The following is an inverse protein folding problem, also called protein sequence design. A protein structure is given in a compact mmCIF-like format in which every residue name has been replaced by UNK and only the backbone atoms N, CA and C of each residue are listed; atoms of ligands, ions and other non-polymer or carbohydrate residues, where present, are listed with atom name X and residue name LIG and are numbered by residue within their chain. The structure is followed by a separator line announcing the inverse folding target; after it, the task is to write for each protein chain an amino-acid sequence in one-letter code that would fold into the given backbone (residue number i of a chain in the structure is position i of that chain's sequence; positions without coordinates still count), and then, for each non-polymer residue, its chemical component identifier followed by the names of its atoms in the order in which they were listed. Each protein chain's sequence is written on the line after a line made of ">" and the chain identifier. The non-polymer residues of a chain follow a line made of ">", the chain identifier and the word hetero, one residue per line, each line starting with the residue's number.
data_IF_310425619802
#
_entry.id   IF_310425619802
#
_cell.length_a   1.000
_cell.length_b   1.000
_cell.length_c   1.000
_cell.angle_alpha   90.00
_cell.angle_beta   90.00
_cell.angle_gamma   90.00
#
_symmetry.space_group_name_H-M   'P 1'
#
loop_
_entity.id
_entity.type
_entity.pdbx_description
1 polymer ?
#
# COMPACT_ATOMS: atom_id res chain seq x y z
N UNK A 1 16.11 6.28 -6.22
CA UNK A 1 14.85 5.97 -6.92
C UNK A 1 15.03 4.17 -6.44
N UNK A 2 14.32 3.43 -5.89
CA UNK A 2 14.35 2.57 -5.63
C UNK A 2 14.40 1.24 -7.80
N UNK A 3 14.90 0.73 -7.49
CA UNK A 3 14.81 -0.83 -8.83
C UNK A 3 13.68 -1.58 -8.09
N UNK A 4 12.36 -1.77 -8.68
CA UNK A 4 11.41 -2.90 -8.30
C UNK A 4 11.47 -3.86 -9.44
N UNK A 5 12.47 -4.12 -10.95
CA UNK A 5 12.70 -4.26 -11.89
C UNK A 5 13.81 -5.77 -11.58
N UNK A 6 13.96 -6.04 -10.41
CA UNK A 6 14.68 -7.22 -9.74
C UNK A 6 13.64 -8.27 -10.07
N UNK A 7 13.71 -9.06 -12.11
CA UNK A 7 13.20 -10.21 -11.83
C UNK A 7 12.92 -11.40 -11.53
N UNK A 8 14.13 -11.68 -10.28
CA UNK A 8 14.73 -13.63 -9.61
C UNK A 8 13.89 -12.85 -8.53
N UNK A 9 12.69 -11.88 -8.19
CA UNK A 9 11.93 -11.96 -7.08
C UNK A 9 11.05 -12.90 -7.58
N UNK A 10 10.49 -13.48 -6.20
CA UNK A 10 8.56 -13.91 -6.14
C UNK A 10 7.97 -13.20 -5.59
N UNK A 11 6.63 -13.17 -5.84
CA UNK A 11 5.50 -12.48 -5.55
C UNK A 11 4.82 -13.79 -5.62
N UNK A 12 3.40 -13.22 -4.58
CA UNK A 12 2.80 -14.13 -3.94
C UNK A 12 1.54 -13.92 -4.69
N UNK A 13 0.95 -14.51 -5.43
CA UNK A 13 -0.13 -14.14 -6.33
C UNK A 13 -1.37 -14.89 -6.25
N UNK A 14 -2.42 -14.74 -5.57
CA UNK A 14 -3.59 -16.01 -5.80
C UNK A 14 -3.35 -17.13 -4.96
N UNK A 15 -2.85 -17.21 -4.04
CA UNK A 15 -2.50 -18.69 -3.10
C UNK A 15 -0.54 -19.70 -4.25
N UNK A 16 -0.41 -18.51 -5.68
CA UNK A 16 1.00 -18.98 -5.81
C UNK A 16 2.15 -18.17 -5.61
N UNK A 17 2.91 -19.03 -5.61
CA UNK A 17 4.53 -18.12 -5.96
C UNK A 17 4.52 -18.09 -7.21
N UNK A 18 4.76 -16.57 -8.02
CA UNK A 18 4.73 -16.54 -9.39
C UNK A 18 6.22 -15.44 -9.70
N UNK A 19 6.62 -15.37 -10.72
CA UNK A 19 7.75 -14.87 -10.82
C UNK A 19 7.58 -13.71 -11.30
N UNK A 20 8.23 -12.25 -11.38
CA UNK A 20 8.09 -10.62 -11.33
C UNK A 20 7.03 -10.87 -12.70
N UNK A 21 7.63 -11.41 -14.06
CA UNK A 21 7.25 -11.32 -15.47
C UNK A 21 5.50 -11.82 -15.42
N UNK A 22 5.44 -12.74 -14.68
CA UNK A 22 4.01 -13.45 -14.30
C UNK A 22 2.72 -12.83 -13.71
N UNK A 23 3.48 -11.85 -12.77
CA UNK A 23 2.45 -11.02 -11.70
C UNK A 23 1.87 -9.94 -12.66
N UNK A 24 1.37 -10.35 -13.99
CA UNK A 24 0.49 -8.90 -14.59
C UNK A 24 -0.58 -9.08 -14.31
N UNK A 25 -1.29 -7.27 -14.75
CA UNK A 25 -2.38 -7.45 -14.65
C UNK A 25 -3.16 -6.90 -16.22
N UNK A 26 -4.23 -7.04 -16.40
CA UNK A 26 -4.75 -6.80 -17.38
C UNK A 26 -5.47 -5.38 -17.35
N UNK A 27 -5.22 -4.66 -18.84
CA UNK A 27 -5.30 -3.16 -18.69
C UNK A 27 -6.82 -2.60 -18.44
N UNK A 28 -8.03 -3.58 -18.71
CA UNK A 28 -9.21 -3.77 -18.05
C UNK A 28 -9.62 -3.91 -16.92
N UNK A 29 -9.08 -3.83 -16.13
CA UNK A 29 -8.89 -4.40 -14.53
C UNK A 29 -9.85 -3.44 -13.71
N UNK A 30 -10.91 -3.86 -13.12
CA UNK A 30 -11.73 -2.33 -12.86
C UNK A 30 -10.87 -1.58 -11.63
N UNK A 31 -10.13 -2.23 -11.20
CA UNK A 31 -9.79 -1.42 -10.15
C UNK A 31 -8.66 -0.18 -10.64
N UNK A 32 -8.17 -0.64 -11.56
CA UNK A 32 -7.32 0.40 -12.80
C UNK A 32 -8.20 1.49 -12.79
N UNK A 33 -9.42 1.46 -13.09
CA UNK A 33 -10.57 2.54 -14.29
C UNK A 33 -10.97 2.86 -12.96
N UNK A 34 -11.04 2.53 -11.32
CA UNK A 34 -12.32 3.02 -10.63
C UNK A 34 -11.49 3.42 -9.22
N UNK A 35 -10.16 2.77 -9.54
CA UNK A 35 -9.74 2.70 -7.85
C UNK A 35 -10.15 2.08 -6.97
N UNK A 36 -10.63 1.16 -6.79
CA UNK A 36 -11.68 0.41 -6.21
C UNK A 36 -10.81 -1.28 -5.84
N UNK A 37 -9.74 -1.28 -4.75
CA UNK A 37 -8.89 -1.61 -4.00
C UNK A 37 -8.22 -1.22 -2.66
N UNK A 38 -7.74 -1.81 -2.32
CA UNK A 38 -7.17 -2.13 -0.68
C UNK A 38 -5.50 -2.45 -0.60
N UNK A 39 -4.85 -1.55 0.37
CA UNK A 39 -3.56 -2.38 0.40
C UNK A 39 -2.72 -1.99 1.75
N UNK A 40 -2.03 -2.48 2.19
CA UNK A 40 -1.19 -2.53 3.29
C UNK A 40 0.28 -2.04 3.00
N UNK A 41 1.23 -1.63 3.71
CA UNK A 41 2.20 -1.17 3.74
C UNK A 41 3.15 -1.83 5.04
N UNK A 42 4.01 -2.87 5.37
CA UNK A 42 4.84 -3.83 6.61
C UNK A 42 5.89 -3.77 6.05
N UNK A 43 6.37 -3.48 7.26
CA UNK A 43 7.45 -3.63 7.35
C UNK A 43 8.53 -4.72 7.47
N UNK A 44 9.25 -5.34 7.08
CA UNK A 44 10.44 -6.66 8.12
C UNK A 44 11.13 -5.87 8.62
N UNK A 45 12.08 -5.81 9.42
CA UNK A 45 13.09 -5.65 10.26
C UNK A 45 14.42 -6.84 10.81
N UNK A 46 15.38 -6.57 10.29
CA UNK A 46 16.59 -7.62 10.64
C UNK A 46 16.91 -7.37 12.03
N UNK A 47 16.69 -8.74 12.89
CA UNK A 47 17.23 -9.07 14.10
C UNK A 47 18.09 -10.15 14.36
N UNK A 48 18.00 -10.57 15.81
CA UNK A 48 19.30 -11.45 16.08
C UNK A 48 18.53 -12.58 16.12
N UNK A 49 17.25 -12.90 16.01
CA UNK A 49 16.71 -14.29 15.29
C UNK A 49 16.64 -14.35 14.22
N UNK A 50 16.78 -13.15 13.07
CA UNK A 50 16.19 -13.59 11.83
C UNK A 50 15.29 -11.83 11.25
N UNK A 51 14.36 -12.10 10.11
CA UNK A 51 13.48 -11.14 10.20
C UNK A 51 12.53 -10.95 10.47
N UNK A 52 11.81 -9.80 11.28
CA UNK A 52 10.94 -9.75 12.04
C UNK A 52 9.67 -8.83 11.30
N UNK A 53 8.68 -9.14 10.90
CA UNK A 53 7.88 -8.25 10.43
C UNK A 53 7.16 -7.81 11.58
N UNK A 54 6.77 -6.56 11.68
CA UNK A 54 6.20 -5.56 12.37
C UNK A 54 4.47 -5.39 12.34
N UNK A 55 4.35 -6.08 13.31
CA UNK A 55 2.96 -6.18 13.81
C UNK A 55 1.90 -6.49 12.36
N UNK A 56 2.41 -7.60 12.28
CA UNK A 56 1.81 -8.10 10.64
C UNK A 56 0.13 -8.31 10.98
N UNK A 57 -0.01 -8.88 11.99
CA UNK A 57 -1.55 -9.16 12.48
C UNK A 57 -2.39 -8.20 12.53
N UNK A 58 -1.83 -6.54 13.16
CA UNK A 58 -2.67 -5.73 12.90
C UNK A 58 -2.96 -5.32 11.79
N UNK A 59 -1.79 -5.02 10.76
CA UNK A 59 -1.53 -4.10 9.59
C UNK A 59 -2.96 -5.25 8.62
N UNK A 60 -2.78 -6.90 9.11
CA UNK A 60 -3.68 -7.80 7.80
C UNK A 60 -5.36 -7.33 8.26
N UNK A 61 -4.83 -7.45 9.65
CA UNK A 61 -6.87 -7.17 10.33
C UNK A 61 -7.35 -5.99 9.64
N UNK A 62 -6.30 -4.90 9.69
CA UNK A 62 -7.00 -3.79 8.98
C UNK A 62 -7.04 -3.31 7.52
N UNK A 63 -6.28 -4.59 6.48
CA UNK A 63 -6.85 -4.77 5.46
C UNK A 63 -7.90 -5.63 5.51
N UNK A 64 -8.14 -6.19 5.87
CA UNK A 64 -9.48 -7.02 5.74
C UNK A 64 -10.70 -6.10 5.92
N UNK A 65 -10.71 -4.82 7.21
CA UNK A 65 -11.52 -4.04 7.46
C UNK A 65 -11.50 -3.31 6.13
N UNK A 66 -10.95 -2.76 5.67
CA UNK A 66 -10.96 -1.84 4.41
C UNK A 66 -11.59 -2.53 3.63
N UNK A 67 -11.24 -3.90 3.17
CA UNK A 67 -12.05 -4.59 2.06
C UNK A 67 -13.41 -4.49 2.22
N UNK A 68 -13.93 -4.93 3.70
CA UNK A 68 -15.40 -4.94 4.12
C UNK A 68 -16.00 -3.55 3.74
N UNK A 69 -15.36 -2.63 4.02
CA UNK A 69 -15.66 -1.12 3.44
C UNK A 69 -16.49 -0.93 1.99
N UNK A 70 -15.07 -1.51 1.53
CA UNK A 70 -15.55 -1.41 -0.17
C UNK A 70 -15.91 -2.73 -0.85
N UNK A 71 -16.56 -3.24 0.02
CA UNK A 71 -17.45 -4.76 -0.28
C UNK A 71 -16.69 -6.17 -0.99
N UNK A 72 -15.66 -6.24 -0.81
CA UNK A 72 -14.57 -7.08 -1.33
C UNK A 72 -14.60 -7.99 -0.40
N UNK A 73 -14.98 -9.01 -0.43
CA UNK A 73 -14.76 -10.38 -0.13
C UNK A 73 -14.07 -11.19 -0.82
N UNK A 74 -11.99 -11.28 0.53
CA UNK A 74 -10.87 -11.94 0.40
C UNK A 74 -11.30 -13.18 0.67
N UNK A 75 -10.98 -13.95 -0.17
CA UNK A 75 -10.79 -15.51 -0.52
C UNK A 75 -10.30 -15.76 0.09
N UNK A 76 -9.67 -15.65 1.07
CA UNK A 76 -8.61 -16.23 1.94
C UNK A 76 -8.67 -15.58 3.71
N UNK A 77 -8.39 -16.83 3.95
CA UNK A 77 -8.30 -16.13 6.37
C UNK A 77 -6.89 -15.44 6.22
N UNK A 78 -7.45 -14.05 7.43
CA UNK A 78 -6.22 -13.41 8.10
C UNK A 78 -4.76 -14.33 7.98
N UNK A 79 -4.61 -15.78 8.62
CA UNK A 79 -3.80 -16.78 8.75
C UNK A 79 -3.29 -16.71 7.54
N UNK A 80 -3.54 -17.11 6.30
CA UNK A 80 -3.21 -17.29 4.85
C UNK A 80 -2.60 -15.99 4.41
N UNK A 81 -2.66 -14.87 4.43
CA UNK A 81 -2.36 -13.42 3.81
C UNK A 81 -1.32 -13.05 4.95
N UNK A 82 -1.13 -13.85 6.12
CA UNK A 82 0.23 -13.72 6.94
C UNK A 82 1.52 -14.37 6.52
N UNK A 83 0.55 -15.47 6.74
CA UNK A 83 1.64 -17.08 5.54
C UNK A 83 2.01 -16.50 4.57
N UNK A 84 1.42 -15.67 3.82
CA UNK A 84 1.94 -15.09 2.33
C UNK A 84 2.82 -14.66 2.55
N UNK A 85 2.79 -13.02 3.38
CA UNK A 85 3.63 -12.42 3.59
C UNK A 85 4.97 -12.56 3.89
N UNK A 86 4.92 -13.70 5.07
CA UNK A 86 5.95 -14.54 5.61
C UNK A 86 7.05 -15.10 4.36
N UNK A 87 6.60 -15.90 4.02
CA UNK A 87 6.98 -16.70 2.48
C UNK A 87 7.15 -15.65 1.36
N UNK A 88 6.75 -14.67 0.91
CA UNK A 88 7.58 -13.87 0.27
C UNK A 88 8.35 -13.18 0.69
N UNK A 89 8.70 -12.88 2.28
CA UNK A 89 10.35 -11.86 2.66
C UNK A 89 11.30 -13.65 2.35
N UNK A 90 10.81 -14.84 3.19
CA UNK A 90 11.67 -16.09 3.12
C UNK A 90 12.31 -16.53 1.75
N UNK A 91 11.53 -16.36 0.85
CA UNK A 91 11.72 -17.19 -0.47
C UNK A 91 12.35 -15.98 -1.61
N UNK A 92 12.76 -14.69 -0.68
CA UNK A 92 12.94 -13.84 -1.61
C UNK A 92 14.49 -13.66 -0.16
N UNK A 93 15.08 -14.72 0.30
CA UNK A 93 16.16 -14.12 1.13
C UNK A 93 16.36 -12.37 1.76
N UNK A 94 14.75 -11.82 2.28
CA UNK A 94 15.71 -10.74 2.92
C UNK A 94 15.68 -10.91 4.16
N UNK A 95 16.69 -9.50 4.60
CA UNK A 95 16.87 -9.69 6.25
C UNK A 95 15.89 -8.24 6.62
N UNK A 96 16.00 -6.91 5.47
CA UNK A 96 14.93 -6.47 5.92
C UNK A 96 13.96 -5.81 4.32
N UNK A 97 12.75 -5.67 4.84
CA UNK A 97 11.82 -5.41 3.91
C UNK A 97 10.93 -4.50 3.72
N UNK A 98 10.23 -3.83 2.72
CA UNK A 98 8.78 -3.64 3.11
C UNK A 98 8.23 -4.25 2.03
N UNK A 99 6.79 -4.89 2.58
CA UNK A 99 5.76 -5.74 2.08
C UNK A 99 4.65 -4.86 2.05
N UNK A 100 3.99 -5.32 0.80
CA UNK A 100 2.95 -4.63 -0.07
C UNK A 100 1.85 -5.87 -0.30
N UNK A 101 1.00 -6.04 0.82
CA UNK A 101 -0.11 -6.65 0.38
C UNK A 101 -0.86 -5.96 -0.39
N UNK A 102 -1.99 -6.33 -1.65
CA UNK A 102 -2.47 -5.40 -2.37
C UNK A 102 -3.73 -6.27 -2.91
N UNK A 103 -5.42 -5.97 -2.83
CA UNK A 103 -6.22 -7.09 -3.08
C UNK A 103 -7.38 -5.93 -4.24
N UNK A 104 -7.10 -6.33 -4.92
CA UNK A 104 -7.58 -5.64 -6.19
C UNK A 104 -9.16 -6.44 -6.90
N UNK A 105 -10.22 -6.18 -7.50
CA UNK A 105 -10.73 -6.34 -8.22
C UNK A 105 -10.37 -6.41 -9.79
N UNK A 106 -10.89 -7.88 -10.42
CA UNK A 106 -10.52 -8.37 -12.01
C UNK A 106 -11.16 -7.61 -12.56
N UNK A 107 -11.34 -8.18 -14.54
CA UNK A 107 -11.41 -7.34 -15.43
C UNK A 107 -12.57 -8.28 -16.13
N UNK A 108 -13.72 -8.55 -15.48
CA UNK A 108 -14.47 -9.39 -16.04
C UNK A 108 -15.80 -8.42 -16.53
N UNK A 109 -15.96 -7.49 -15.75
CA UNK A 109 -16.74 -6.24 -15.83
C UNK A 109 -16.26 -4.77 -15.70
N UNK A 110 -16.74 -3.97 -16.61
CA UNK A 110 -16.32 -2.40 -16.25
C UNK A 110 -17.72 -1.65 -15.86
N UNK A 111 -17.64 -0.62 -15.29
CA UNK A 111 -18.19 0.15 -14.38
C UNK A 111 -19.15 -0.36 -13.34
N UNK A 112 -19.53 1.17 -12.51
CA UNK A 112 -20.33 1.32 -11.47
C UNK A 112 -20.78 0.25 -10.67
N UNK A 113 -21.67 -0.22 -11.46
CA UNK A 113 -22.56 -1.63 -11.39
C UNK A 113 -22.14 -2.82 -11.56
N UNK A 114 -20.55 -3.32 -11.85
CA UNK A 114 -19.96 -4.61 -12.08
C UNK A 114 -20.41 -4.96 -11.07
N UNK A 115 -20.72 -6.36 -11.30
CA UNK A 115 -20.84 -7.19 -10.90
C UNK A 115 -20.17 -9.20 -10.70
N UNK A 116 -20.30 -9.78 -10.26
CA UNK A 116 -19.02 -10.95 -10.62
C UNK A 116 -18.02 -10.82 -11.16
N UNK A 117 -17.30 -10.10 -10.25
CA UNK A 117 -15.71 -9.57 -10.11
C UNK A 117 -14.81 -10.47 -9.51
N UNK A 118 -13.95 -11.04 -10.24
CA UNK A 118 -12.72 -11.54 -9.33
C UNK A 118 -12.20 -10.88 -8.47
N UNK A 119 -11.70 -11.38 -7.39
CA UNK A 119 -10.66 -10.58 -6.45
C UNK A 119 -9.53 -11.41 -6.57
N UNK A 120 -8.38 -10.24 -7.15
CA UNK A 120 -7.07 -10.83 -6.90
C UNK A 120 -6.67 -10.62 -5.58
N UNK A 121 -5.59 -10.86 -5.26
CA UNK A 121 -4.67 -10.71 -4.28
C UNK A 121 -3.20 -10.84 -3.98
N UNK A 122 -2.33 -9.99 -3.95
CA UNK A 122 -0.90 -10.29 -4.25
C UNK A 122 -0.50 -9.47 -2.82
N UNK A 123 0.66 -10.09 -2.90
CA UNK A 123 1.59 -9.93 -1.90
C UNK A 123 3.09 -10.27 -2.62
N UNK A 124 3.62 -8.21 -2.72
CA UNK A 124 5.04 -8.77 -3.06
C UNK A 124 6.02 -8.26 -1.77
N UNK A 125 7.58 -8.24 -1.41
CA UNK A 125 7.88 -7.14 -0.91
C UNK A 125 9.63 -6.74 -1.64
N UNK A 126 10.32 -5.99 -1.16
CA UNK A 126 11.01 -5.56 -1.93
C UNK A 126 11.88 -4.69 -0.93
N UNK A 127 13.25 -4.74 -0.94
CA UNK A 127 14.09 -4.17 0.01
C UNK A 127 14.35 -2.28 -0.50
N UNK A 128 13.18 -1.46 0.66
CA UNK A 128 13.27 -0.29 0.88
C UNK A 128 14.01 0.26 2.31
N UNK A 129 15.20 1.00 1.81
CA UNK A 129 15.87 1.72 2.84
C UNK A 129 15.29 3.21 2.84
N UNK A 130 15.33 3.57 3.90
CA UNK A 130 14.81 4.75 4.79
C UNK A 130 13.56 5.40 3.47
N UNK A 131 12.28 5.37 4.17
CA UNK A 131 11.48 6.68 2.97
C UNK A 131 12.14 8.44 2.45
N UNK A 132 13.29 8.62 4.08
CA UNK A 132 13.55 9.72 3.81
C UNK A 132 15.36 9.37 3.93
N UNK A 133 16.06 10.56 3.66
CA UNK A 133 17.38 10.53 3.82
C UNK A 133 17.94 10.26 5.15
N UNK A 134 18.61 9.63 5.45
CA UNK A 134 19.28 9.50 6.95
C UNK A 134 19.49 10.66 7.80
N UNK A 135 19.58 11.52 7.15
CA UNK A 135 20.25 12.82 8.26
C UNK A 135 18.97 13.56 8.25
N UNK A 136 17.60 13.34 7.47
CA UNK A 136 16.15 13.87 7.57
C UNK A 136 15.92 13.52 8.92
N UNK A 137 16.50 12.51 9.83
CA UNK A 137 16.19 12.44 11.18
C UNK A 137 16.79 12.80 12.18
N UNK A 138 17.74 13.96 12.06
CA UNK A 138 18.13 14.89 12.96
C UNK A 138 18.02 16.00 12.48
N UNK A 139 17.54 16.61 11.11
CA UNK A 139 17.33 17.80 10.76
C UNK A 139 15.69 17.99 10.46
N UNK A 140 15.23 16.99 10.47
CA UNK A 140 13.68 17.49 10.04
C UNK A 140 13.65 17.67 8.55
N UNK A 141 12.19 17.72 7.90
CA UNK A 141 11.61 17.77 6.93
C UNK A 141 11.51 19.25 6.54
N UNK A 142 11.64 19.72 5.67
CA UNK A 142 10.65 20.80 5.38
C UNK A 142 9.26 20.65 4.79
N UNK A 143 8.35 21.06 5.09
CA UNK A 143 6.89 21.15 4.41
C UNK A 143 6.11 22.39 4.08
N UNK A 144 5.37 21.95 3.41
CA UNK A 144 4.86 23.51 2.53
C UNK A 144 3.12 23.14 2.73
N UNK A 145 2.10 24.40 3.06
CA UNK A 145 1.00 23.85 2.86
C UNK A 145 0.44 23.83 1.60
N UNK A 146 -0.57 22.75 1.05
CA UNK A 146 -0.70 22.43 0.14
C UNK A 146 -2.31 23.30 -0.28
N UNK A 147 -2.59 23.95 -1.63
CA UNK A 147 -3.55 24.11 -2.38
C UNK A 147 -4.59 22.99 -1.89
N UNK A 148 -4.28 21.76 -2.21
CA UNK A 148 -5.03 21.17 -2.55
C UNK A 148 -6.09 20.29 -1.10
N UNK A 149 -7.16 20.21 -0.97
CA UNK A 149 -7.52 20.19 0.38
C UNK A 149 -8.19 18.59 0.46
N UNK A 150 -8.66 17.96 1.70
CA UNK A 150 -8.80 16.58 1.48
C UNK A 150 -9.89 16.52 2.20
N UNK A 151 -11.02 15.83 1.65
CA UNK A 151 -12.33 15.68 2.38
C UNK A 151 -12.09 14.02 2.79
N UNK A 152 -12.12 14.37 4.30
CA UNK A 152 -11.72 13.10 5.18
C UNK A 152 -13.43 12.34 5.35
N UNK A 153 -13.57 11.12 4.77
CA UNK A 153 -14.74 10.79 4.85
C UNK A 153 -14.59 10.07 5.97
N UNK A 154 -15.64 9.61 7.17
CA UNK A 154 -15.77 9.07 8.54
C UNK A 154 -15.68 7.59 8.56
N UNK A 155 -16.36 7.22 7.37
CA UNK A 155 -16.37 5.84 7.19
C UNK A 155 -15.40 5.06 6.71
N UNK A 156 -14.44 5.45 5.96
CA UNK A 156 -13.42 5.35 5.38
C UNK A 156 -11.80 6.20 5.21
N UNK A 157 -11.70 6.89 5.63
CA UNK A 157 -10.15 7.37 6.05
C UNK A 157 -9.16 7.29 6.81
N UNK A 158 -9.39 6.35 7.65
CA UNK A 158 -8.76 5.53 8.47
C UNK A 158 -8.14 3.83 7.77
N UNK A 159 -8.51 3.90 6.61
CA UNK A 159 -8.24 2.77 5.78
C UNK A 159 -7.27 2.85 4.38
N UNK A 160 -6.52 2.05 3.94
CA UNK A 160 -5.81 2.58 2.37
C UNK A 160 -6.52 1.63 1.14
N UNK A 161 -6.84 2.61 0.83
CA UNK A 161 -8.55 2.40 -0.50
C UNK A 161 -7.19 2.47 -1.53
N UNK A 162 -6.91 2.01 -2.63
CA UNK A 162 -5.81 3.13 -4.31
C UNK A 162 -6.29 4.25 -4.25
N UNK A 163 -7.76 4.23 -4.77
CA UNK A 163 -8.16 5.41 -5.44
C UNK A 163 -8.35 7.19 -4.35
N UNK A 164 -7.70 6.49 -3.20
CA UNK A 164 -8.33 7.91 -2.03
C UNK A 164 -6.41 8.81 -2.39
N UNK A 165 -5.44 7.87 -2.95
CA UNK A 165 -4.21 8.30 -2.84
C UNK A 165 -4.01 9.38 -3.76
N UNK A 166 -4.88 9.54 -5.27
CA UNK A 166 -4.37 10.29 -6.13
C UNK A 166 -4.38 12.07 -5.48
N UNK A 167 -5.06 12.69 -4.64
CA UNK A 167 -5.03 13.80 -3.77
C UNK A 167 -3.37 13.81 -2.84
N UNK A 168 -3.34 12.50 -2.20
CA UNK A 168 -1.77 12.89 -1.81
C UNK A 168 -0.66 12.83 -2.74
N UNK A 169 -0.93 12.46 -4.04
CA UNK A 169 0.25 12.21 -5.11
C UNK A 169 0.25 13.66 -5.63
N UNK A 170 -1.34 14.19 -5.98
CA UNK A 170 -1.28 15.34 -6.19
C UNK A 170 -0.53 16.94 -5.52
N UNK A 171 -1.20 16.50 -4.33
CA UNK A 171 -0.57 17.66 -3.27
C UNK A 171 1.61 16.76 -2.60
N UNK A 172 2.10 16.12 -3.01
CA UNK A 172 3.46 15.73 -3.09
C UNK A 172 3.75 16.45 -4.04
N UNK A 173 3.46 16.11 -5.25
CA UNK A 173 3.72 16.91 -6.75
C UNK A 173 3.92 18.54 -6.57
N UNK A 174 3.17 19.33 -5.98
CA UNK A 174 2.99 20.38 -5.54
C UNK A 174 4.09 20.95 -4.96
N UNK A 175 4.51 20.14 -3.96
CA UNK A 175 5.25 20.21 -2.78
C UNK A 175 6.47 20.42 -3.09
N UNK A 176 7.24 19.02 -3.84
CA UNK A 176 8.29 18.98 -4.70
C UNK A 176 8.58 20.16 -5.50
N UNK A 177 7.62 20.34 -6.43
CA UNK A 177 8.14 21.64 -7.28
C UNK A 177 8.22 23.11 -6.41
N UNK A 178 7.98 23.10 -5.84
CA UNK A 178 8.53 24.50 -4.40
C UNK A 178 9.34 23.96 -3.69
N UNK A 179 10.36 23.12 -4.09
CA UNK A 179 10.87 22.49 -2.85
C UNK A 179 11.19 22.27 -2.00
N UNK A 180 10.01 21.41 -1.32
CA UNK A 180 9.55 20.95 0.18
C UNK A 180 9.62 19.60 -0.41
N UNK A 181 9.84 18.61 1.03
CA UNK A 181 9.79 17.43 1.38
C UNK A 181 8.98 16.87 1.23
N UNK A 182 7.55 17.28 1.96
CA UNK A 182 6.46 16.96 2.19
C UNK A 182 5.68 17.93 1.71
N UNK A 183 4.16 17.55 1.73
CA UNK A 183 2.76 18.50 1.19
C UNK A 183 2.05 18.47 2.90
N UNK A 184 1.95 19.88 3.29
CA UNK A 184 0.46 19.60 4.63
C UNK A 184 -0.56 19.95 4.21
N UNK A 185 -1.49 19.14 4.18
CA UNK A 185 -3.03 18.85 3.77
C UNK A 185 -4.03 19.26 4.60
N UNK A 186 -4.78 20.38 4.07
CA UNK A 186 -6.05 20.79 5.27
C UNK A 186 -7.05 19.58 4.96
N UNK A 187 -8.34 19.64 5.45
CA UNK A 187 -9.57 19.13 5.23
C UNK A 187 -10.05 20.13 4.79
N UNK A 188 -11.76 20.54 4.49
CA UNK A 188 -11.94 21.21 3.96
C UNK A 188 -13.05 22.37 4.71
N UNK A 189 -12.52 22.05 6.16
CA UNK A 189 -13.02 23.16 7.69
C UNK A 189 -11.49 23.82 7.37
N UNK A 190 -10.57 23.42 6.48
CA UNK A 190 -9.03 24.23 7.00
C UNK A 190 -8.81 23.63 8.49
N UNK A 191 -9.14 22.58 9.06
CA UNK A 191 -8.35 21.57 10.02
C UNK A 191 -7.02 21.06 9.33
N UNK A 192 -5.98 20.92 10.48
CA UNK A 192 -4.80 20.05 9.92
C UNK A 192 -5.38 18.37 10.07
N UNK A 193 -5.65 17.23 8.81
CA UNK A 193 -5.14 16.09 8.49
C UNK A 193 -4.37 15.72 8.19
N UNK A 194 -3.03 15.33 9.22
CA UNK A 194 -2.28 14.62 8.63
C UNK A 194 -2.59 13.35 8.18
N UNK A 195 -2.07 12.47 6.50
CA UNK A 195 -2.42 11.18 6.52
C UNK A 195 -2.06 10.60 7.86
N UNK A 196 -2.86 9.09 8.29
CA UNK A 196 -2.53 8.93 9.44
C UNK A 196 -1.13 8.46 9.74
N UNK A 197 -0.15 9.44 10.28
CA UNK A 197 1.04 9.32 10.76
C UNK A 197 1.00 7.94 11.36
N UNK A 198 2.25 7.39 10.46
CA UNK A 198 2.72 6.33 11.04
C UNK A 198 2.89 6.17 12.83
N UNK A 199 2.36 5.19 13.65
CA UNK A 199 2.98 5.26 14.74
C UNK A 199 3.98 4.34 14.58
N UNK A 200 5.02 5.69 15.18
CA UNK A 200 6.46 5.00 14.98
C UNK A 200 6.69 3.72 16.17
#
# INVERSE_FOLDING_TARGET
>A
MFDLTNKNKKIWKNGDLVSWDECNVHSLTHTLHYGVGVFEGVRAYNTDNGPAIFRVKEHTERLFEAAKIVNIDIPYSTEEIIEAQKTVLLKNNFDEAYIRPIIYLGNESLGLRAEDLSVNVIVAAWEWPSYMDPESKHKGISVVKSPYKQYKNPNWSNYKITGTYVNSIVALQDAVAKGADEALILDLSLIHISEPTRPY
#
